data_IF_965418947842
#
_entry.id   IF_965418947842
#
_cell.length_a   1.000
_cell.length_b   1.000
_cell.length_c   1.000
_cell.angle_alpha   90.00
_cell.angle_beta   90.00
_cell.angle_gamma   90.00
#
_symmetry.space_group_name_H-M   'P 1'
#
loop_
_entity.id
_entity.type
_entity.pdbx_description
1 polymer ?
#
# COMPACT_ATOMS: atom_id res chain seq x y z
N UNK A 1 41.65 -23.03 3.62
CA UNK A 1 40.14 -22.51 3.48
C UNK A 1 39.75 -21.57 4.29
N UNK A 2 39.31 -20.57 4.02
CA UNK A 2 38.49 -20.25 4.87
C UNK A 2 37.02 -20.49 4.60
N UNK A 3 36.44 -21.06 5.72
CA UNK A 3 34.92 -21.34 5.49
C UNK A 3 33.76 -20.33 6.23
N UNK A 4 34.26 -18.86 5.86
CA UNK A 4 33.54 -17.71 5.95
C UNK A 4 32.38 -17.43 5.00
N UNK A 5 31.27 -17.29 4.79
CA UNK A 5 30.34 -16.37 4.24
C UNK A 5 30.44 -15.41 3.25
N UNK A 6 30.20 -15.11 2.49
CA UNK A 6 30.62 -13.88 1.50
C UNK A 6 29.66 -12.61 2.20
N UNK A 7 30.09 -11.12 2.04
CA UNK A 7 29.05 -10.59 2.93
C UNK A 7 27.97 -10.12 2.26
N UNK A 8 27.68 -10.27 1.14
CA UNK A 8 26.70 -9.63 0.32
C UNK A 8 25.36 -10.40 1.20
N UNK A 9 25.50 -11.69 1.23
CA UNK A 9 24.30 -12.76 1.75
C UNK A 9 23.71 -12.02 2.46
N UNK A 10 24.55 -11.13 3.46
CA UNK A 10 23.22 -10.19 4.30
C UNK A 10 21.93 -10.25 3.88
N UNK A 11 22.40 -9.40 2.82
CA UNK A 11 21.16 -8.23 2.58
C UNK A 11 20.88 -8.57 1.17
N UNK A 12 21.47 -9.04 0.26
CA UNK A 12 21.01 -9.86 -1.01
C UNK A 12 20.15 -10.83 -1.06
N UNK A 13 19.18 -11.01 -1.68
CA UNK A 13 18.30 -12.15 -1.91
C UNK A 13 18.24 -12.48 -2.74
N UNK A 14 18.93 -13.79 -2.72
CA UNK A 14 19.08 -14.68 -3.99
C UNK A 14 17.57 -15.08 -5.36
N UNK A 15 18.36 -15.43 -6.33
CA UNK A 15 17.19 -15.74 -7.61
C UNK A 15 16.02 -16.73 -6.76
N UNK A 16 14.93 -16.63 -7.44
CA UNK A 16 14.01 -17.52 -6.97
C UNK A 16 13.35 -17.36 -5.76
N UNK A 17 14.05 -16.35 -4.18
CA UNK A 17 13.60 -16.75 -2.53
C UNK A 17 12.32 -15.55 -2.84
N UNK A 18 11.52 -15.35 -2.37
CA UNK A 18 10.82 -14.23 -1.61
C UNK A 18 11.00 -13.86 -0.69
N UNK A 19 11.22 -11.67 -0.71
CA UNK A 19 11.59 -10.97 0.21
C UNK A 19 10.88 -11.49 1.23
N UNK A 20 9.38 -11.51 1.31
CA UNK A 20 8.41 -11.83 2.89
C UNK A 20 7.13 -13.03 1.80
N UNK A 21 7.41 -14.03 3.01
CA UNK A 21 6.56 -14.91 2.58
C UNK A 21 5.10 -14.86 3.54
N UNK A 22 4.10 -15.72 3.75
CA UNK A 22 2.91 -15.38 4.49
C UNK A 22 2.52 -16.61 4.52
N UNK A 23 2.29 -17.02 6.13
CA UNK A 23 1.73 -18.15 6.39
C UNK A 23 0.50 -18.10 7.56
N UNK A 24 -0.54 -18.56 6.99
CA UNK A 24 -1.38 -18.45 8.56
C UNK A 24 -1.22 -19.65 9.59
N UNK A 25 -1.09 -19.34 10.67
CA UNK A 25 -1.34 -20.15 11.92
C UNK A 25 -2.27 -21.08 11.51
N UNK A 26 -2.39 -22.53 11.38
CA UNK A 26 -3.57 -23.15 11.95
C UNK A 26 -3.94 -23.33 13.65
N UNK A 27 -3.54 -23.03 14.58
CA UNK A 27 -3.57 -23.61 15.78
C UNK A 27 -4.17 -22.18 16.32
N UNK A 28 -3.98 -20.73 16.30
CA UNK A 28 -4.93 -19.94 16.47
C UNK A 28 -5.18 -19.16 15.65
N UNK A 29 -7.02 -18.77 16.17
CA UNK A 29 -7.62 -18.25 14.64
C UNK A 29 -6.85 -16.75 14.83
N UNK A 30 -6.95 -16.39 13.64
CA UNK A 30 -6.54 -14.79 13.09
C UNK A 30 -5.41 -14.64 13.34
N UNK A 31 -4.41 -15.40 13.40
CA UNK A 31 -2.56 -15.31 13.74
C UNK A 31 -2.07 -15.76 12.09
N UNK A 32 -0.87 -15.30 11.69
CA UNK A 32 -0.23 -15.31 11.04
C UNK A 32 1.17 -15.53 11.63
N UNK A 33 2.56 -16.21 11.25
CA UNK A 33 3.57 -16.30 10.90
C UNK A 33 4.24 -15.26 9.05
N UNK A 34 4.88 -14.39 9.49
CA UNK A 34 5.53 -13.11 7.92
C UNK A 34 7.36 -13.84 8.48
N UNK A 35 7.29 -14.60 7.32
CA UNK A 35 8.96 -14.84 7.26
C UNK A 35 9.39 -13.89 5.95
N UNK A 36 10.09 -13.05 6.96
CA UNK A 36 11.33 -11.97 6.18
C UNK A 36 12.69 -12.28 6.07
N UNK A 37 12.93 -12.49 4.71
CA UNK A 37 14.47 -12.56 4.29
C UNK A 37 15.66 -11.72 4.00
N UNK A 38 16.21 -11.86 4.68
CA UNK A 38 17.32 -10.77 4.53
C UNK A 38 17.38 -9.09 5.37
N UNK A 39 16.88 -9.70 6.78
CA UNK A 39 16.52 -8.55 7.57
C UNK A 39 16.87 -9.22 9.11
N UNK A 40 17.21 -7.78 9.99
CA UNK A 40 17.73 -8.18 11.01
C UNK A 40 17.08 -7.54 11.87
N UNK A 41 17.08 -7.55 13.36
CA UNK A 41 16.31 -6.58 14.60
C UNK A 41 16.14 -4.90 14.29
N UNK A 42 16.74 -4.58 13.35
CA UNK A 42 16.28 -3.01 13.38
C UNK A 42 14.55 -3.32 12.41
N UNK A 43 14.55 -3.52 11.24
CA UNK A 43 12.72 -3.71 11.20
C UNK A 43 11.92 -4.15 11.88
N UNK A 44 12.43 -5.16 12.52
CA UNK A 44 11.92 -6.18 13.44
C UNK A 44 11.17 -5.78 14.24
N UNK A 45 12.08 -4.55 15.32
CA UNK A 45 11.55 -3.46 16.41
C UNK A 45 10.88 -2.73 15.97
N UNK A 46 10.95 -1.75 14.72
CA UNK A 46 10.44 -0.99 14.40
C UNK A 46 8.74 -1.48 14.10
N UNK A 47 9.01 -2.59 13.38
CA UNK A 47 7.09 -2.83 13.22
C UNK A 47 6.73 -3.49 14.12
N UNK A 48 7.38 -4.42 15.02
CA UNK A 48 6.77 -4.69 16.90
C UNK A 48 6.08 -3.54 17.39
N UNK A 49 6.68 -2.56 17.59
CA UNK A 49 6.44 -1.52 18.26
C UNK A 49 5.09 -1.02 17.61
N UNK A 50 5.37 -0.04 16.26
CA UNK A 50 3.73 -0.31 15.67
C UNK A 50 2.81 -1.02 15.70
N UNK A 51 3.06 -2.64 15.26
CA UNK A 51 1.69 -3.36 15.40
C UNK A 51 1.46 -3.30 16.76
N UNK A 52 1.91 -2.92 17.79
CA UNK A 52 1.20 -2.70 19.13
C UNK A 52 0.90 -1.19 19.56
N UNK A 53 0.99 -0.49 18.64
CA UNK A 53 0.06 0.86 18.56
C UNK A 53 -1.72 0.69 18.14
N UNK A 54 -1.72 -0.78 17.77
CA UNK A 54 -3.48 -0.78 17.22
C UNK A 54 -3.97 -1.53 18.29
N UNK A 55 -4.95 -1.14 18.60
CA UNK A 55 -5.54 -1.95 19.66
C UNK A 55 -6.00 -3.12 19.04
N UNK A 56 -6.26 -3.37 17.84
CA UNK A 56 -6.93 -4.54 17.23
C UNK A 56 -5.95 -5.59 17.29
N UNK A 57 -4.71 -5.37 17.87
CA UNK A 57 -3.59 -6.58 17.46
C UNK A 57 -3.20 -6.71 19.10
N UNK A 58 -3.96 -7.74 18.91
CA UNK A 58 -3.70 -8.78 20.55
C UNK A 58 -2.57 -9.04 20.69
N UNK A 59 -1.49 -9.36 19.80
CA UNK A 59 0.16 -10.22 20.09
C UNK A 59 0.65 -9.59 18.80
N UNK A 60 2.05 -8.93 18.95
CA UNK A 60 2.66 -8.90 17.83
C UNK A 60 4.43 -9.52 18.55
N UNK A 61 5.40 -10.37 17.79
CA UNK A 61 6.29 -10.33 18.32
C UNK A 61 7.62 -10.86 17.01
N UNK A 62 8.35 -10.72 17.17
CA UNK A 62 9.29 -11.33 16.01
C UNK A 62 10.97 -11.90 16.85
N UNK A 63 11.31 -12.79 16.31
CA UNK A 63 12.45 -13.61 16.62
C UNK A 63 13.31 -13.82 15.37
N UNK A 64 14.58 -13.95 15.44
CA UNK A 64 15.84 -14.43 14.57
C UNK A 64 15.86 -16.26 14.93
N UNK A 65 15.72 -17.09 14.37
CA UNK A 65 15.87 -18.46 14.88
C UNK A 65 17.14 -18.80 14.97
N UNK A 66 18.28 -18.26 14.13
CA UNK A 66 19.65 -18.52 14.45
C UNK A 66 20.59 -17.02 13.91
N UNK A 67 21.16 -16.59 14.79
CA UNK A 67 21.95 -15.32 14.02
C UNK A 67 22.80 -15.48 12.54
N UNK A 68 23.22 -16.70 12.66
CA UNK A 68 23.72 -17.00 11.39
C UNK A 68 23.13 -17.20 9.68
N UNK A 69 21.66 -17.47 10.49
CA UNK A 69 20.58 -16.90 9.43
C UNK A 69 19.92 -15.67 9.54
N UNK A 70 20.16 -15.02 7.65
CA UNK A 70 19.55 -13.82 7.88
C UNK A 70 18.02 -14.23 7.56
N UNK A 71 17.07 -14.24 8.34
CA UNK A 71 15.70 -14.79 8.12
C UNK A 71 15.24 -14.22 9.71
N UNK A 72 14.30 -13.36 9.31
CA UNK A 72 13.19 -13.04 10.90
C UNK A 72 11.54 -13.30 10.67
N UNK A 73 11.58 -13.99 11.93
CA UNK A 73 9.82 -14.52 11.63
C UNK A 73 9.28 -13.60 12.86
N UNK A 74 7.93 -12.81 12.32
CA UNK A 74 7.14 -12.00 12.61
C UNK A 74 5.56 -12.76 13.07
N UNK A 75 5.41 -12.84 14.19
CA UNK A 75 4.17 -13.41 14.39
C UNK A 75 3.25 -11.97 14.77
N UNK A 76 1.78 -12.09 14.37
CA UNK A 76 0.82 -11.23 14.59
C UNK A 76 -0.45 -12.24 14.75
N UNK A 77 -1.23 -11.58 15.72
CA UNK A 77 -2.31 -12.15 16.11
C UNK A 77 -3.38 -11.13 16.29
N UNK A 78 -4.29 -10.92 16.01
CA UNK A 78 -5.71 -9.41 15.86
C UNK A 78 -6.92 -10.25 16.46
N UNK A 79 -7.57 -9.63 16.75
CA UNK A 79 -9.53 -9.70 17.54
C UNK A 79 -10.28 -10.36 16.52
N UNK A 80 -9.72 -10.30 15.08
CA UNK A 80 -10.84 -10.80 14.06
C UNK A 80 -11.27 -9.57 13.05
N UNK A 81 -11.53 -8.70 13.80
CA UNK A 81 -12.02 -7.75 13.06
C UNK A 81 -11.23 -7.24 11.97
N UNK A 82 -9.75 -6.82 12.02
CA UNK A 82 -8.62 -6.53 10.98
C UNK A 82 -7.98 -8.16 10.71
N UNK A 83 -7.74 -8.27 9.45
CA UNK A 83 -6.77 -9.73 9.27
C UNK A 83 -5.43 -8.95 9.43
N UNK A 84 -4.25 -10.09 9.76
CA UNK A 84 -3.29 -9.70 10.29
C UNK A 84 -2.47 -9.07 8.93
N UNK A 85 -2.20 -9.84 8.06
CA UNK A 85 -1.82 -8.90 6.54
C UNK A 85 -2.42 -7.25 6.82
N UNK A 86 -3.45 -7.10 6.61
CA UNK A 86 -3.92 -5.68 6.63
C UNK A 86 -3.64 -4.67 7.72
N UNK A 87 -3.45 -5.30 9.41
CA UNK A 87 -3.25 -4.56 10.41
C UNK A 87 -1.36 -4.38 10.36
N UNK A 88 -0.89 -5.50 9.37
CA UNK A 88 0.81 -4.86 9.15
C UNK A 88 0.78 -4.19 7.99
N UNK A 89 0.22 -4.40 7.11
CA UNK A 89 -0.22 -3.31 6.37
C UNK A 89 -0.01 -1.79 6.77
N UNK A 90 -0.96 -1.46 7.36
CA UNK A 90 -1.71 -0.30 8.10
C UNK A 90 -0.62 0.38 9.20
N UNK A 91 0.24 -0.84 9.98
CA UNK A 91 1.66 -0.47 10.57
C UNK A 91 2.59 0.11 9.91
N UNK A 92 2.77 -0.29 8.57
CA UNK A 92 3.88 0.13 7.61
C UNK A 92 3.86 1.43 7.38
N UNK A 93 2.86 1.61 6.96
CA UNK A 93 2.39 2.50 5.98
C UNK A 93 2.34 4.39 7.65
N UNK A 94 1.65 3.89 8.93
CA UNK A 94 1.86 4.70 9.93
C UNK A 94 3.39 5.15 9.79
N UNK A 95 4.13 4.10 9.82
CA UNK A 95 5.63 3.88 10.00
C UNK A 95 6.72 4.95 8.68
N UNK A 96 6.00 4.66 7.50
CA UNK A 96 5.91 5.74 6.68
C UNK A 96 6.03 7.39 6.93
N UNK A 97 4.70 7.32 7.28
CA UNK A 97 4.33 9.00 7.58
C UNK A 97 5.13 9.30 8.58
N UNK A 98 5.24 8.32 9.79
CA UNK A 98 6.18 9.37 11.19
C UNK A 98 7.39 9.57 10.74
N UNK A 99 8.09 8.27 9.59
CA UNK A 99 9.68 8.95 9.14
C UNK A 99 9.41 9.92 8.35
N UNK A 100 8.53 9.98 7.58
CA UNK A 100 8.03 11.49 6.44
C UNK A 100 8.52 12.57 7.52
N UNK A 101 7.58 12.92 8.10
CA UNK A 101 7.22 13.83 9.46
C UNK A 101 8.03 14.22 9.95
N UNK A 102 9.08 13.30 10.83
CA UNK A 102 10.87 13.44 11.35
C UNK A 102 11.47 14.25 10.13
N UNK A 103 11.70 13.51 8.93
CA UNK A 103 12.54 14.19 7.99
C UNK A 103 11.73 15.69 7.73
N UNK A 104 10.92 15.97 7.02
CA UNK A 104 10.65 17.31 7.30
C UNK A 104 10.86 18.58 8.25
N UNK A 105 10.41 17.79 9.47
CA UNK A 105 10.81 18.63 10.73
C UNK A 105 12.62 18.59 11.09
N UNK A 106 13.27 17.81 10.96
CA UNK A 106 14.83 17.71 11.05
C UNK A 106 15.00 18.85 9.73
N UNK A 107 14.86 18.68 8.48
CA UNK A 107 15.04 19.75 6.85
C UNK A 107 14.90 21.10 7.83
N UNK A 108 13.84 21.26 7.85
CA UNK A 108 13.15 22.74 8.37
C UNK A 108 14.47 23.65 9.89
N UNK A 109 14.37 22.24 10.74
CA UNK A 109 15.28 22.66 11.92
C UNK A 109 16.69 22.87 11.40
N UNK A 110 17.33 22.10 10.79
CA UNK A 110 18.32 21.81 9.73
C UNK A 110 18.78 23.02 9.11
N UNK A 111 17.58 24.19 8.79
CA UNK A 111 18.15 25.62 8.49
C UNK A 111 18.30 25.34 6.90
N UNK A 112 18.07 24.25 6.14
CA UNK A 112 18.15 23.82 4.76
C UNK A 112 17.05 24.42 4.55
N UNK A 113 17.98 25.88 3.53
CA UNK A 113 16.73 26.99 2.85
C UNK A 113 16.33 26.05 1.41
N UNK A 114 15.44 25.38 1.68
CA UNK A 114 14.62 25.00 0.55
C UNK A 114 14.28 26.46 -0.41
N UNK A 115 15.21 26.40 -1.08
CA UNK A 115 14.39 27.71 -2.03
C UNK A 115 12.91 27.24 -2.57
N UNK A 116 11.60 28.02 -2.02
CA UNK A 116 10.73 27.56 -2.32
C UNK A 116 10.84 27.58 -4.21
N UNK A 117 10.43 26.63 -5.04
CA UNK A 117 10.40 26.90 -6.55
C UNK A 117 8.64 27.77 -6.53
N UNK A 118 9.37 29.40 -6.66
CA UNK A 118 7.78 29.82 -6.80
C UNK A 118 7.71 29.02 -8.42
N UNK A 119 6.60 28.64 -8.28
CA UNK A 119 5.66 27.98 -9.62
C UNK A 119 5.54 29.59 -10.20
N UNK A 120 5.48 30.28 -10.64
CA UNK A 120 5.09 31.58 -11.41
C UNK A 120 4.37 31.06 -12.43
N UNK A 121 2.98 31.12 -11.80
CA UNK A 121 2.11 30.82 -12.62
C UNK A 121 2.15 31.75 -13.45
N UNK A 122 2.45 31.68 -14.60
CA UNK A 122 2.65 32.76 -15.77
C UNK A 122 0.88 32.58 -16.28
N UNK A 123 -0.03 32.85 -15.79
CA UNK A 123 -1.05 33.73 -16.13
C UNK A 123 -0.85 35.05 -16.65
N UNK A 124 -0.61 35.32 -17.82
CA UNK A 124 -0.57 36.65 -18.94
C UNK A 124 -1.45 36.22 -20.10
N UNK A 125 -2.50 35.90 -19.99
CA UNK A 125 -3.14 36.27 -21.18
C UNK A 125 -4.53 36.89 -20.29
N UNK A 126 -4.37 38.27 -20.59
CA UNK A 126 -5.72 39.27 -19.83
C UNK A 126 -6.21 39.15 -20.82
N UNK A 127 -7.55 38.66 -21.28
CA UNK A 127 -8.20 38.86 -22.27
C UNK A 127 -8.88 39.93 -21.69
N UNK A 128 -8.97 41.05 -22.07
CA UNK A 128 -9.57 42.65 -22.00
C UNK A 128 -10.58 42.15 -23.15
N UNK A 129 -10.43 41.73 -23.95
CA UNK A 129 -11.58 41.43 -24.89
C UNK A 129 -12.49 40.58 -25.11
N UNK A 130 -13.86 40.73 -24.44
CA UNK A 130 -14.78 40.44 -25.12
C UNK A 130 -15.90 41.10 -24.56
N UNK A 131 -16.62 41.92 -24.49
CA UNK A 131 -17.68 43.00 -23.88
C UNK A 131 -18.20 43.92 -24.73
N UNK A 132 -19.07 43.47 -25.50
CA UNK A 132 -19.95 44.70 -25.95
C UNK A 132 -20.83 43.66 -27.39
N UNK A 133 -22.07 44.21 -27.60
CA UNK A 133 -23.10 43.71 -28.48
C UNK A 133 -23.94 42.46 -28.12
N UNK A 134 -25.21 42.55 -27.15
CA UNK A 134 -26.43 43.26 -27.80
C UNK A 134 -27.18 41.59 -28.85
N UNK A 135 -27.89 40.60 -28.40
CA UNK A 135 -29.37 40.60 -27.93
C UNK A 135 -30.41 40.61 -29.08
N UNK A 136 -30.89 39.82 -29.20
CA UNK A 136 -32.58 39.03 -30.06
C UNK A 136 -32.10 37.84 -30.07
N UNK A 137 -32.93 36.75 -30.20
CA UNK A 137 -34.57 36.52 -29.80
C UNK A 137 -34.65 35.55 -29.64
N UNK A 138 -36.19 35.93 -28.59
CA UNK A 138 -37.59 34.59 -28.53
C UNK A 138 -37.11 33.52 -28.42
N UNK A 139 -37.69 33.14 -27.06
CA UNK A 139 -38.67 32.34 -26.39
C UNK A 139 -39.32 31.89 -27.91
N UNK A 140 -39.52 30.12 -27.81
CA UNK A 140 -40.53 29.85 -28.56
C UNK A 140 -40.99 28.07 -27.89
N UNK A 141 -42.15 27.89 -27.63
CA UNK A 141 -42.81 26.47 -27.49
C UNK A 141 -42.13 25.55 -27.06
N UNK A 142 -42.45 24.86 -25.67
CA UNK A 142 -43.55 23.79 -25.58
C UNK A 142 -43.72 22.68 -26.36
N UNK A 143 -43.74 21.89 -25.44
CA UNK A 143 -44.18 20.14 -26.10
C UNK A 143 -44.08 19.04 -26.70
N UNK A 144 -43.89 17.73 -25.95
CA UNK A 144 -43.58 16.50 -26.17
C UNK A 144 -42.28 15.79 -26.78
N UNK A 145 -42.15 14.87 -27.07
CA UNK A 145 -42.45 13.55 -26.59
C UNK A 145 -41.19 12.53 -26.06
N UNK A 146 -41.27 12.06 -25.15
CA UNK A 146 -41.63 10.39 -24.64
C UNK A 146 -40.21 9.73 -25.26
N UNK A 147 -39.92 8.54 -24.66
CA UNK A 147 -39.19 7.00 -24.83
C UNK A 147 -38.02 7.18 -25.29
N UNK A 148 -37.39 5.96 -24.36
CA UNK A 148 -37.08 5.14 -23.37
C UNK A 148 -35.58 4.71 -23.04
N UNK A 149 -35.24 3.73 -22.05
CA UNK A 149 -34.19 3.02 -21.72
C UNK A 149 -33.75 1.47 -21.92
N UNK A 150 -32.49 1.70 -22.81
CA UNK A 150 -32.22 0.38 -23.38
C UNK A 150 -31.08 0.25 -23.01
N UNK A 151 -30.77 -1.21 -22.51
CA UNK A 151 -31.01 -2.11 -22.35
C UNK A 151 -30.16 -2.85 -21.61
N UNK A 152 -30.45 -3.98 -19.86
CA UNK A 152 -29.85 -5.09 -19.74
C UNK A 152 -29.59 -5.99 -20.06
N UNK A 153 -29.01 -6.56 -20.02
CA UNK A 153 -28.83 -8.38 -19.90
C UNK A 153 -29.25 -9.09 -21.60
N UNK A 154 -27.71 -9.36 -21.83
CA UNK A 154 -27.16 -10.72 -22.53
C UNK A 154 -26.37 -11.43 -21.94
N UNK A 155 -26.85 -12.62 -21.33
CA UNK A 155 -25.96 -13.95 -21.40
C UNK A 155 -24.56 -14.15 -20.54
N UNK A 156 -24.73 -14.90 -19.21
CA UNK A 156 -24.92 -16.02 -19.22
C UNK A 156 -25.14 -17.40 -20.01
N UNK A 157 -24.29 -18.00 -20.50
CA UNK A 157 -24.29 -19.28 -20.93
C UNK A 157 -22.75 -19.13 -21.01
N UNK A 158 -21.63 -19.76 -20.54
CA UNK A 158 -20.53 -20.87 -20.42
C UNK A 158 -20.60 -21.32 -19.32
N UNK A 159 -21.64 -22.46 -19.08
CA UNK A 159 -21.76 -23.30 -18.02
C UNK A 159 -21.10 -24.87 -18.76
N UNK A 160 -20.41 -25.43 -18.47
CA UNK A 160 -20.02 -27.42 -18.42
C UNK A 160 -18.99 -27.31 -19.53
N UNK A 161 -17.86 -27.69 -19.96
CA UNK A 161 -16.94 -28.44 -20.24
C UNK A 161 -15.75 -28.04 -19.76
N UNK A 162 -15.13 -29.09 -18.70
CA UNK A 162 -13.52 -29.39 -18.70
C UNK A 162 -13.83 -29.79 -17.53
N UNK A 163 -14.53 -31.38 -16.69
CA UNK A 163 -13.82 -32.04 -16.43
C UNK A 163 -13.10 -33.26 -17.24
N UNK A 164 -12.16 -33.86 -17.13
CA UNK A 164 -10.94 -34.62 -17.46
C UNK A 164 -9.49 -34.20 -17.67
N UNK A 165 -9.51 -34.82 -16.31
CA UNK A 165 -8.61 -36.00 -16.50
C UNK A 165 -7.42 -36.19 -17.80
N UNK A 166 -5.93 -36.12 -17.21
CA UNK A 166 -4.92 -36.62 -18.12
C UNK A 166 -3.99 -37.24 -16.81
N UNK A 167 -2.98 -37.82 -17.09
CA UNK A 167 -2.20 -39.07 -16.24
C UNK A 167 -1.41 -38.91 -15.26
#
# INVERSE_FOLDING_TARGET
MSNQPDRYEKFVVPDGVKKVAFERDTKIANAGTFTVQREDHTIGNMIRTHLHEDPHVIFSGYKIPHPLEYRMLIKVQTDGRETPVAATQKAVDKLVEKVRSIREQFVVGSGGRLRRKTVRRSSHTCLICTRRWIGYIALSFLTRRELHPMEQAEVSRQDRTNDGRDY
#
